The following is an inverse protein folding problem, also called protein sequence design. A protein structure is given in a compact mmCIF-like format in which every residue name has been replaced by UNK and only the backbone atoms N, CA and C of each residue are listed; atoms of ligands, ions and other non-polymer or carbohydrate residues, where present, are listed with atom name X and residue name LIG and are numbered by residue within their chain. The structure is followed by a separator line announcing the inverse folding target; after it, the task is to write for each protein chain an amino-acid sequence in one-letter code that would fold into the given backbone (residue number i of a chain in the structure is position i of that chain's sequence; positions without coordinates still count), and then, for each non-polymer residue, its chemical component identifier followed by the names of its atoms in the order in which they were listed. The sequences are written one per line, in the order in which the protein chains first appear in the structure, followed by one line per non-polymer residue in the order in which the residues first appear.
data_IF_200780437229
#
_entry.id   IF_200780437229
#
_cell.length_a   1.000
_cell.length_b   1.000
_cell.length_c   1.000
_cell.angle_alpha   90.00
_cell.angle_beta   90.00
_cell.angle_gamma   90.00
#
_symmetry.space_group_name_H-M   'P 1'
#
loop_
_entity.id
_entity.type
_entity.pdbx_description
1 polymer ?
#
# COMPACT_ATOMS: atom_id res chain seq x y z
N UNK A 1 -6.08 -11.00 -37.35
CA UNK A 1 -6.07 -10.53 -36.17
C UNK A 1 -5.64 -9.20 -36.04
N UNK A 2 -6.85 -8.17 -34.65
CA UNK A 2 -6.26 -6.85 -35.07
C UNK A 2 -5.45 -6.86 -33.34
N UNK A 3 -4.69 -6.44 -33.35
CA UNK A 3 -3.92 -6.26 -32.33
C UNK A 3 -4.14 -4.79 -31.61
N UNK A 4 -4.62 -4.40 -30.44
CA UNK A 4 -4.54 -2.73 -30.04
C UNK A 4 -4.04 -3.23 -28.66
N UNK A 5 -3.85 -1.53 -28.25
CA UNK A 5 -2.79 -1.78 -27.04
C UNK A 5 -3.44 -0.01 -26.06
N UNK A 6 -4.27 -0.39 -24.67
CA UNK A 6 -4.46 0.64 -24.28
C UNK A 6 -3.54 1.99 -24.60
N UNK A 7 -4.24 3.34 -23.92
CA UNK A 7 -3.08 4.30 -24.18
C UNK A 7 -2.23 4.28 -22.80
N UNK A 8 -3.11 4.13 -21.56
CA UNK A 8 -2.29 3.79 -20.01
C UNK A 8 -2.35 2.25 -20.06
N UNK A 9 -0.78 2.16 -19.72
CA UNK A 9 -0.54 0.75 -19.54
C UNK A 9 1.08 0.53 -18.69
N UNK A 10 0.91 -0.56 -17.92
CA UNK A 10 2.60 -0.56 -17.67
C UNK A 10 2.91 0.29 -16.45
N UNK A 11 4.33 0.08 -16.04
CA UNK A 11 4.73 1.12 -15.09
C UNK A 11 4.22 2.44 -14.75
N UNK A 12 3.53 2.30 -13.14
CA UNK A 12 3.87 3.71 -13.02
C UNK A 12 5.05 4.25 -12.14
N UNK A 13 4.72 5.67 -11.98
CA UNK A 13 5.75 6.07 -10.74
C UNK A 13 6.45 5.36 -9.84
N UNK A 14 5.97 5.54 -9.08
CA UNK A 14 6.12 4.77 -7.76
C UNK A 14 6.93 3.12 -7.69
N UNK A 15 6.24 2.19 -9.05
CA UNK A 15 7.48 1.21 -9.73
C UNK A 15 8.04 1.72 -10.19
N UNK A 16 8.33 2.21 -10.97
CA UNK A 16 9.86 2.89 -11.50
C UNK A 16 10.80 3.28 -10.67
N UNK A 17 10.38 4.08 -9.77
CA UNK A 17 11.22 4.83 -8.62
C UNK A 17 11.69 3.75 -8.32
N UNK A 18 10.82 2.46 -7.66
CA UNK A 18 11.74 1.39 -6.89
C UNK A 18 12.97 0.81 -7.38
N UNK A 19 11.93 -0.02 -8.43
CA UNK A 19 12.85 -0.44 -9.44
C UNK A 19 14.42 0.55 -10.07
N UNK A 20 14.49 1.71 -10.31
CA UNK A 20 15.77 2.18 -10.80
C UNK A 20 16.34 2.65 -9.19
N UNK A 21 15.37 2.50 -8.05
CA UNK A 21 16.42 2.85 -6.78
C UNK A 21 17.29 1.61 -6.68
N UNK A 22 16.52 0.17 -6.17
CA UNK A 22 17.33 -1.13 -6.03
C UNK A 22 18.17 -1.42 -7.07
N UNK A 23 17.99 -1.29 -8.50
CA UNK A 23 19.18 -0.92 -9.50
C UNK A 23 20.51 0.10 -9.43
N UNK A 24 20.49 0.72 -9.20
CA UNK A 24 21.43 1.87 -8.59
C UNK A 24 21.69 1.51 -7.56
N UNK A 25 21.23 1.33 -6.11
CA UNK A 25 21.66 0.71 -5.15
C UNK A 25 22.89 -0.77 -5.32
N UNK A 26 22.50 -1.41 -6.10
CA UNK A 26 23.37 -2.86 -6.78
C UNK A 26 24.37 -2.07 -7.51
N UNK A 27 24.19 -0.67 -8.52
CA UNK A 27 25.31 -0.62 -9.67
C UNK A 27 25.93 -0.17 -8.59
N UNK A 28 26.05 0.61 -8.09
CA UNK A 28 26.93 1.20 -6.70
C UNK A 28 27.82 0.33 -5.62
N UNK A 29 27.60 -1.30 -5.88
CA UNK A 29 28.25 -1.83 -4.91
C UNK A 29 26.93 -2.41 -4.05
N UNK A 30 26.17 -1.61 -3.58
CA UNK A 30 25.38 -1.88 -1.72
C UNK A 30 24.93 -2.99 -2.17
N UNK A 31 24.91 -3.52 -1.04
CA UNK A 31 24.65 -4.94 -0.35
C UNK A 31 23.28 -4.74 0.22
N UNK A 32 22.33 -5.58 0.11
CA UNK A 32 21.11 -5.62 0.95
C UNK A 32 19.73 -6.40 0.44
N UNK A 33 18.72 -7.12 1.66
CA UNK A 33 17.95 -7.64 0.70
C UNK A 33 16.54 -7.26 1.11
N UNK A 34 15.96 -7.96 0.28
CA UNK A 34 13.97 -6.74 0.19
C UNK A 34 13.85 -7.87 0.92
N UNK A 35 13.02 -7.07 1.63
CA UNK A 35 11.66 -7.32 2.58
C UNK A 35 10.44 -7.43 1.89
N UNK A 36 9.92 -9.04 1.13
CA UNK A 36 9.71 -8.92 0.18
C UNK A 36 9.73 -9.07 -0.91
N UNK A 37 8.45 -9.05 -1.77
CA UNK A 37 9.03 -8.30 -3.30
C UNK A 37 8.90 -6.81 -3.34
N UNK A 38 9.56 -6.64 -4.21
CA UNK A 38 9.71 -4.84 -4.28
C UNK A 38 9.01 -4.24 -5.13
N UNK A 39 7.85 -5.60 -6.20
CA UNK A 39 6.92 -4.75 -6.53
C UNK A 39 6.58 -6.08 -6.93
N UNK A 40 5.42 -6.38 -6.99
CA UNK A 40 4.12 -7.62 -7.44
C UNK A 40 4.52 -7.84 -8.89
N UNK A 41 5.85 -8.26 -9.28
CA UNK A 41 6.37 -8.74 -10.85
C UNK A 41 7.43 -9.42 -11.02
N UNK A 42 7.38 -10.67 -11.21
CA UNK A 42 7.99 -11.80 -10.96
C UNK A 42 9.08 -11.46 -11.92
N UNK A 43 9.59 -10.57 -13.15
CA UNK A 43 10.31 -10.54 -14.03
C UNK A 43 11.14 -9.18 -13.24
N UNK A 44 10.59 -8.71 -12.69
CA UNK A 44 11.43 -7.65 -11.76
C UNK A 44 12.45 -8.44 -10.53
N UNK A 45 11.46 -9.01 -9.66
CA UNK A 45 12.27 -9.66 -9.05
C UNK A 45 13.49 -10.71 -9.11
N UNK A 46 13.06 -11.50 -10.45
CA UNK A 46 14.46 -12.38 -11.07
C UNK A 46 15.73 -11.16 -11.36
N UNK A 47 14.97 -10.07 -11.78
CA UNK A 47 16.01 -9.01 -12.17
C UNK A 47 16.71 -8.96 -11.01
N UNK A 48 15.91 -8.47 -9.36
CA UNK A 48 16.64 -7.71 -8.41
C UNK A 48 17.45 -8.70 -8.00
N UNK A 49 17.10 -10.29 -8.15
CA UNK A 49 17.99 -11.77 -7.67
C UNK A 49 19.33 -11.41 -8.67
N UNK A 50 18.99 -11.14 -9.59
CA UNK A 50 20.18 -11.33 -10.79
C UNK A 50 21.65 -10.46 -10.65
N UNK A 51 20.79 -8.96 -9.88
CA UNK A 51 21.60 -7.64 -9.47
C UNK A 51 22.14 -8.28 -7.56
N UNK A 52 21.74 -9.40 -7.12
CA UNK A 52 22.29 -9.60 -5.82
C UNK A 52 21.32 -9.13 -4.76
N UNK A 53 20.18 -8.52 -5.11
CA UNK A 53 19.71 -8.18 -4.16
C UNK A 53 18.53 -8.62 -3.96
N UNK A 54 18.65 -10.01 -2.98
CA UNK A 54 17.04 -10.99 -2.86
C UNK A 54 16.46 -10.39 -1.73
N UNK A 55 14.89 -10.94 -2.11
CA UNK A 55 14.25 -10.79 -1.13
C UNK A 55 14.28 -11.94 -0.13
N UNK A 56 13.57 -11.45 0.83
CA UNK A 56 13.45 -12.16 2.50
C UNK A 56 11.98 -11.98 3.10
N UNK A 57 11.27 -12.81 3.57
CA UNK A 57 10.20 -12.35 4.15
C UNK A 57 10.36 -11.75 5.80
N UNK A 58 11.54 -11.82 6.32
CA UNK A 58 11.40 -11.12 7.45
C UNK A 58 12.24 -10.37 7.86
N UNK A 59 12.31 -9.57 8.39
CA UNK A 59 13.68 -8.28 8.86
C UNK A 59 14.94 -9.13 9.29
N UNK A 60 14.33 -10.01 10.54
CA UNK A 60 15.22 -10.95 11.15
C UNK A 60 16.00 -12.38 10.38
N UNK A 61 15.87 -11.93 8.95
CA UNK A 61 16.38 -13.18 8.40
C UNK A 61 17.11 -12.74 6.86
N UNK A 62 17.82 -11.22 7.50
CA UNK A 62 18.49 -10.20 6.92
C UNK A 62 19.91 -10.42 7.35
N UNK A 63 20.76 -11.00 6.19
CA UNK A 63 22.17 -11.29 6.49
C UNK A 63 23.14 -9.99 6.32
N UNK A 64 22.64 -8.68 5.24
CA UNK A 64 22.88 -8.08 4.79
C UNK A 64 22.87 -6.53 5.53
N UNK A 65 23.97 -5.70 5.22
CA UNK A 65 23.85 -4.23 5.56
C UNK A 65 22.83 -3.41 5.60
N UNK A 66 21.87 -3.64 4.41
CA UNK A 66 20.99 -2.79 4.35
C UNK A 66 19.74 -3.58 3.95
N UNK A 67 18.53 -2.75 4.23
CA UNK A 67 16.95 -4.09 4.02
C UNK A 67 16.48 -2.75 3.22
N UNK A 68 15.73 -3.11 2.24
CA UNK A 68 15.30 -2.64 1.12
C UNK A 68 13.61 -2.98 1.58
N UNK A 69 13.21 -1.63 2.05
CA UNK A 69 11.66 -1.84 2.26
C UNK A 69 11.00 -1.32 0.48
N UNK A 70 10.11 -2.27 0.44
CA UNK A 70 9.15 -2.48 -1.12
C UNK A 70 8.47 -1.22 -1.52
N UNK A 71 8.29 -0.68 -2.44
CA UNK A 71 7.12 0.47 -3.04
C UNK A 71 5.60 0.02 -2.36
N UNK A 72 5.69 -1.07 -1.50
CA UNK A 72 3.93 -1.23 -1.05
C UNK A 72 3.93 -0.68 0.43
N UNK A 73 5.35 -0.22 0.88
CA UNK A 73 5.90 0.26 2.57
C UNK A 73 5.59 -0.89 3.70
N UNK A 74 5.78 -0.69 4.34
CA UNK A 74 6.03 -1.06 5.91
C UNK A 74 5.19 -0.33 6.87
N UNK A 75 5.41 -0.83 8.19
CA UNK A 75 5.04 -0.20 9.24
C UNK A 75 6.04 0.89 9.94
N UNK A 76 5.48 1.94 10.31
CA UNK A 76 6.71 3.01 10.65
C UNK A 76 7.40 2.42 11.56
N UNK A 77 7.39 1.47 12.78
CA UNK A 77 8.01 0.83 13.49
C UNK A 77 9.43 -0.26 12.89
N UNK A 78 9.17 -0.52 11.79
CA UNK A 78 10.02 -0.75 10.78
C UNK A 78 11.30 -0.61 10.53
N UNK A 79 10.98 1.07 10.72
CA UNK A 79 12.89 1.95 10.41
C UNK A 79 12.90 1.65 11.41
N UNK A 80 12.47 1.91 13.02
CA UNK A 80 12.83 1.92 13.81
C UNK A 80 13.68 0.35 14.45
N UNK A 81 12.83 -0.48 14.20
CA UNK A 81 13.53 -1.83 14.03
C UNK A 81 15.14 -1.42 13.38
N UNK A 82 14.98 -1.98 11.88
CA UNK A 82 15.55 -2.10 11.02
C UNK A 82 17.08 -0.69 11.92
N UNK A 83 17.02 0.03 12.29
CA UNK A 83 17.97 1.27 13.30
C UNK A 83 18.27 0.22 14.26
N UNK A 84 17.40 -0.13 15.41
CA UNK A 84 17.75 -1.36 16.60
C UNK A 84 18.51 -1.88 16.10
N UNK A 85 18.62 -2.95 15.26
CA UNK A 85 19.22 -4.05 14.42
C UNK A 85 20.85 -3.80 13.98
N UNK A 86 20.88 -2.54 13.61
CA UNK A 86 22.55 -2.22 12.72
C UNK A 86 21.91 -1.88 11.84
N UNK A 87 20.69 -1.99 10.71
CA UNK A 87 20.50 -2.54 9.65
C UNK A 87 20.15 -0.83 9.18
N UNK A 88 21.03 -0.61 7.38
CA UNK A 88 20.80 0.25 7.16
C UNK A 88 19.64 0.61 6.25
N UNK A 89 18.83 1.16 5.94
CA UNK A 89 17.36 1.29 5.18
C UNK A 89 17.70 1.83 3.90
N UNK A 90 17.42 1.19 3.06
CA UNK A 90 16.64 1.86 1.26
C UNK A 90 15.08 1.71 1.43
N UNK A 91 14.42 3.01 1.31
CA UNK A 91 13.40 2.99 1.48
C UNK A 91 13.09 3.45 -0.12
N UNK A 92 11.95 2.35 -0.48
CA UNK A 92 11.63 2.59 -1.84
C UNK A 92 9.90 2.58 -1.92
N UNK A 93 9.51 2.73 -0.54
CA UNK A 93 7.60 2.83 -0.71
C UNK A 93 7.35 4.01 -1.74
N UNK A 94 6.27 4.05 -2.23
CA UNK A 94 5.44 4.59 -3.09
C UNK A 94 5.01 5.96 -2.15
N UNK A 95 5.22 7.46 -2.88
CA UNK A 95 4.94 7.87 -2.40
C UNK A 95 2.74 8.34 -1.65
N UNK A 96 2.28 7.33 -2.56
CA UNK A 96 0.87 7.52 -2.17
C UNK A 96 0.53 6.44 -1.20
N UNK A 97 1.75 5.71 -1.30
CA UNK A 97 1.13 4.93 0.19
C UNK A 97 1.64 5.38 1.04
N UNK A 98 2.65 6.29 1.05
CA UNK A 98 3.22 7.60 2.40
C UNK A 98 1.87 8.26 3.00
N UNK A 99 1.67 9.07 1.76
CA UNK A 99 0.30 9.73 1.71
C UNK A 99 -0.64 9.22 2.75
N UNK A 100 -1.25 7.76 2.23
CA UNK A 100 -1.72 7.09 3.48
C UNK A 100 -1.39 7.04 5.03
N UNK A 101 -0.23 6.89 4.83
CA UNK A 101 -0.10 6.75 6.40
C UNK A 101 0.07 7.99 6.87
N UNK A 102 0.36 9.47 5.99
CA UNK A 102 0.42 10.45 6.81
C UNK A 102 -1.27 10.90 7.35
N UNK A 103 -2.03 10.64 6.31
CA UNK A 103 -3.76 11.30 6.05
C UNK A 103 -4.32 9.90 7.60
N UNK A 104 -3.93 9.18 7.79
CA UNK A 104 -4.47 8.19 8.98
C UNK A 104 -4.42 8.67 10.13
N UNK A 105 -2.77 8.95 10.17
CA UNK A 105 -1.95 9.42 11.45
C UNK A 105 -3.43 11.01 11.79
N UNK A 106 -3.26 12.23 10.73
CA UNK A 106 -3.86 13.27 11.36
C UNK A 106 -5.29 13.17 10.91
N UNK A 107 -6.10 12.17 10.78
CA UNK A 107 -7.49 11.64 10.88
C UNK A 107 -7.74 11.03 11.98
N UNK A 108 -6.62 10.38 12.42
CA UNK A 108 -6.74 9.93 14.32
C UNK A 108 -6.25 11.32 15.34
N UNK A 109 -5.45 12.16 15.11
CA UNK A 109 -5.55 13.32 15.54
C UNK A 109 -6.45 14.81 15.70
N UNK A 110 -7.58 14.41 14.43
CA UNK A 110 -8.46 14.97 14.42
C UNK A 110 -9.96 14.15 15.17
N UNK A 111 -9.96 13.09 15.66
CA UNK A 111 -10.98 12.31 16.45
C UNK A 111 -11.92 11.73 15.23
N UNK A 112 -11.13 11.13 14.27
CA UNK A 112 -11.89 10.02 13.51
C UNK A 112 -11.07 8.83 13.61
N UNK A 113 -12.36 8.00 13.97
CA UNK A 113 -11.94 6.51 13.93
C UNK A 113 -11.97 6.15 12.19
N UNK A 114 -10.95 5.47 12.05
CA UNK A 114 -10.81 5.21 10.48
C UNK A 114 -11.31 3.56 9.65
N UNK A 115 -11.40 3.70 8.47
CA UNK A 115 -12.16 2.45 8.16
C UNK A 115 -11.15 2.77 6.65
N UNK A 116 -10.59 1.36 6.83
CA UNK A 116 -9.80 0.89 5.62
C UNK A 116 -10.75 -0.03 4.70
N UNK A 117 -10.79 0.47 3.47
CA UNK A 117 -11.38 -0.04 2.50
C UNK A 117 -10.37 -0.78 1.39
N UNK A 118 -9.99 -2.74 1.64
CA UNK A 118 -9.17 -3.01 1.07
C UNK A 118 -8.97 -4.60 1.58
N UNK A 119 -8.35 -5.28 1.16
CA UNK A 119 -7.32 -6.42 1.50
C UNK A 119 -6.41 -6.61 2.84
N UNK A 120 -7.37 -7.15 3.85
CA UNK A 120 -6.22 -7.35 5.63
C UNK A 120 -5.36 -8.04 5.31
N UNK A 121 -5.01 -8.74 3.77
CA UNK A 121 -3.42 -9.21 4.38
C UNK A 121 -2.63 -8.57 2.60
N UNK A 122 -3.29 -7.87 2.75
CA UNK A 122 -2.33 -7.19 1.43
C UNK A 122 -1.40 -6.31 2.14
N UNK A 123 -0.14 -6.56 2.02
CA UNK A 123 1.68 -5.89 2.45
C UNK A 123 1.07 -4.22 2.32
N UNK A 124 0.17 -3.54 1.40
CA UNK A 124 -0.22 -2.12 1.81
C UNK A 124 -0.68 -1.90 2.63
N UNK A 125 -1.85 -2.44 2.96
CA UNK A 125 -2.83 -2.10 4.16
C UNK A 125 -2.23 -2.56 5.47
N UNK A 126 -1.53 -4.21 5.76
CA UNK A 126 -0.35 -4.20 6.60
C UNK A 126 0.17 -3.35 7.34
N UNK A 127 0.68 -2.62 6.06
CA UNK A 127 1.57 -1.42 6.72
C UNK A 127 1.36 0.20 7.05
N UNK A 128 -0.06 0.12 6.85
CA UNK A 128 -0.74 1.39 7.36
C UNK A 128 -1.38 1.21 8.64
N UNK A 129 -1.70 -0.40 9.00
CA UNK A 129 -2.39 -0.82 10.28
C UNK A 129 -2.07 -0.89 11.00
N UNK A 130 -0.85 -1.68 11.15
CA UNK A 130 0.20 -2.83 11.94
C UNK A 130 0.46 -1.84 13.18
N UNK A 131 0.12 -0.65 13.16
CA UNK A 131 0.91 -0.25 14.30
C UNK A 131 -0.02 0.78 14.73
N UNK A 132 -1.17 0.94 14.40
CA UNK A 132 -2.30 1.79 14.95
C UNK A 132 -3.01 0.76 16.06
N UNK A 133 -3.70 1.30 17.11
CA UNK A 133 -4.31 0.70 17.79
C UNK A 133 -5.63 0.14 16.89
N UNK A 134 -5.55 -1.40 17.12
CA UNK A 134 -6.68 -1.83 16.71
C UNK A 134 -8.23 -1.80 16.78
N UNK A 135 -8.00 -0.54 18.08
CA UNK A 135 -9.73 0.10 18.72
C UNK A 135 -10.10 1.21 17.56
N UNK A 136 -9.03 1.72 17.32
CA UNK A 136 -9.41 3.13 15.95
C UNK A 136 -9.46 3.03 14.95
N UNK A 137 -9.59 1.84 14.45
CA UNK A 137 -9.74 1.70 13.00
C UNK A 137 -10.25 -0.12 12.31
N UNK A 138 -11.44 -0.01 11.65
CA UNK A 138 -11.89 -1.43 11.23
C UNK A 138 -11.59 -1.31 9.31
N UNK A 139 -10.85 -2.65 9.14
CA UNK A 139 -10.84 -2.94 7.65
C UNK A 139 -11.89 -3.75 7.17
N UNK A 140 -12.65 -3.61 5.88
CA UNK A 140 -13.13 -3.91 5.34
C UNK A 140 -13.64 -4.04 3.87
N UNK A 141 -13.78 -5.11 3.45
CA UNK A 141 -13.96 -5.37 1.38
C UNK A 141 -15.02 -6.36 1.31
N UNK A 142 -16.19 -5.96 2.03
CA UNK A 142 -16.98 -7.05 1.76
C UNK A 142 -18.53 -6.17 2.35
N UNK A 143 -19.53 -6.17 1.59
CA UNK A 143 -20.76 -5.84 2.13
C UNK A 143 -21.30 -6.24 3.54
N UNK A 144 -21.14 -7.66 3.69
CA UNK A 144 -21.32 -8.27 4.97
C UNK A 144 -20.39 -7.73 5.85
N UNK A 145 -19.44 -7.48 5.42
CA UNK A 145 -17.66 -6.95 6.38
C UNK A 145 -18.77 -5.84 7.60
N UNK A 146 -19.43 -4.92 6.42
CA UNK A 146 -19.72 -4.09 6.40
C UNK A 146 -20.98 -3.71 7.64
N UNK A 147 -21.78 -4.48 7.11
CA UNK A 147 -23.17 -4.79 8.01
C UNK A 147 -22.92 -5.11 9.65
N UNK A 148 -21.68 -5.94 9.67
CA UNK A 148 -21.40 -6.87 11.24
C UNK A 148 -20.86 -5.61 12.07
N UNK A 149 -20.90 -4.25 11.56
CA UNK A 149 -19.96 -3.36 12.43
C UNK A 149 -21.49 -2.27 12.54
N UNK A 150 -21.32 -1.69 14.18
CA UNK A 150 -22.40 -0.97 14.78
C UNK A 150 -22.00 0.63 14.26
N UNK A 151 -21.92 0.94 13.27
CA UNK A 151 -21.26 2.43 12.87
C UNK A 151 -21.53 3.30 13.56
N UNK A 152 -22.99 3.26 14.37
CA UNK A 152 -23.35 4.78 14.87
C UNK A 152 -22.65 4.89 15.95
N UNK A 153 -21.98 3.98 16.89
CA UNK A 153 -21.56 4.25 17.86
C UNK A 153 -19.56 5.04 17.33
N UNK A 154 -19.27 5.43 16.25
CA UNK A 154 -18.33 6.40 16.19
C UNK A 154 -19.16 7.75 15.61
N UNK A 155 -18.81 8.57 16.25
CA UNK A 155 -18.50 10.24 16.08
C UNK A 155 -18.80 10.64 14.77
N UNK A 156 -17.30 10.26 14.28
CA UNK A 156 -16.43 10.77 12.74
C UNK A 156 -16.02 9.54 12.20
N UNK A 157 -16.50 9.14 10.62
CA UNK A 157 -15.63 7.96 10.35
C UNK A 157 -14.60 8.74 8.96
N UNK A 158 -12.98 8.66 8.94
CA UNK A 158 -12.57 8.46 7.46
C UNK A 158 -12.21 7.50 7.30
N UNK A 159 -12.66 7.09 5.82
CA UNK A 159 -12.71 5.85 4.69
C UNK A 159 -11.66 6.03 3.64
N UNK A 160 -10.90 5.04 3.91
CA UNK A 160 -9.60 5.12 3.31
C UNK A 160 -9.39 3.96 2.52
N UNK A 161 -8.99 4.09 1.07
CA UNK A 161 -9.18 3.04 0.01
C UNK A 161 -7.07 2.37 0.06
N UNK A 162 -7.05 1.64 0.12
CA UNK A 162 -5.82 0.50 -0.50
C UNK A 162 -5.86 1.44 -2.39
N UNK A 163 -4.63 1.91 -2.73
CA UNK A 163 -4.32 2.90 -3.46
C UNK A 163 -4.25 1.81 -5.03
N UNK A 164 -4.79 0.66 -5.20
CA UNK A 164 -4.87 -0.38 -6.15
C UNK A 164 -6.08 -0.79 -6.50
N UNK A 165 -7.35 -0.52 -5.95
CA UNK A 165 -8.51 -0.48 -5.66
C UNK A 165 -9.22 -0.05 -7.12
N UNK A 166 -10.19 -0.82 -7.37
CA UNK A 166 -11.37 0.13 -8.13
C UNK A 166 -12.61 0.68 -7.30
N UNK A 167 -12.71 1.67 -7.33
CA UNK A 167 -13.60 2.39 -6.50
C UNK A 167 -15.49 1.83 -6.84
N UNK A 168 -15.22 1.82 -7.78
CA UNK A 168 -17.02 1.42 -8.67
C UNK A 168 -17.21 0.10 -7.47
N UNK A 169 -16.13 -0.83 -7.52
CA UNK A 169 -15.85 -2.49 -6.97
C UNK A 169 -16.61 -2.44 -5.66
N UNK A 170 -16.60 -1.28 -4.77
CA UNK A 170 -16.96 -0.88 -3.02
C UNK A 170 -17.69 0.56 -2.98
N UNK A 171 -18.29 0.85 -3.85
CA UNK A 171 -18.97 1.29 -3.75
C UNK A 171 -20.47 1.11 -2.76
N UNK A 172 -20.98 0.04 -2.82
CA UNK A 172 -21.81 -0.54 -2.43
C UNK A 172 -21.36 -1.00 -0.49
N UNK A 173 -20.39 -1.12 -0.50
CA UNK A 173 -19.69 -1.44 1.02
C UNK A 173 -19.92 0.12 1.45
N UNK A 174 -18.92 1.16 0.51
CA UNK A 174 -19.03 2.21 1.30
C UNK A 174 -20.39 2.55 1.82
N UNK A 175 -21.49 3.08 0.95
CA UNK A 175 -22.71 3.24 0.92
C UNK A 175 -23.09 2.65 2.04
N UNK A 176 -22.74 1.32 2.62
CA UNK A 176 -23.63 0.50 3.29
C UNK A 176 -23.16 1.27 5.04
N UNK A 177 -21.89 1.79 5.04
CA UNK A 177 -21.00 2.33 6.01
C UNK A 177 -21.92 3.95 6.31
N UNK A 178 -21.45 4.59 5.61
CA UNK A 178 -22.49 5.78 5.30
C UNK A 178 -24.11 5.59 5.57
N UNK A 179 -24.73 5.07 5.26
CA UNK A 179 -26.51 4.81 5.63
C UNK A 179 -26.64 4.38 6.98
N UNK A 180 -25.35 4.56 7.99
CA UNK A 180 -25.55 4.01 9.51
C UNK A 180 -24.50 4.82 10.57
N UNK A 181 -23.21 5.49 9.30
CA UNK A 181 -22.60 6.14 10.34
C UNK A 181 -23.57 7.91 10.20
N UNK A 182 -22.78 8.20 12.03
CA UNK A 182 -22.98 10.31 11.61
C UNK A 182 -22.34 10.89 10.91
N UNK A 183 -21.31 10.74 10.97
CA UNK A 183 -20.64 11.67 9.82
C UNK A 183 -19.51 10.84 9.47
N UNK A 184 -19.29 11.27 7.86
CA UNK A 184 -18.37 10.38 6.96
C UNK A 184 -17.38 10.87 6.50
N UNK A 185 -16.24 11.23 6.21
CA UNK A 185 -15.16 11.47 4.83
C UNK A 185 -14.55 10.46 4.30
N UNK A 186 -14.60 10.34 2.92
CA UNK A 186 -14.27 9.41 2.29
C UNK A 186 -12.78 10.46 1.82
N UNK A 187 -11.59 9.75 1.75
CA UNK A 187 -10.40 10.04 1.27
C UNK A 187 -9.56 10.12 -0.50
N UNK A 188 -9.50 10.55 -1.04
CA UNK A 188 -9.25 10.00 -2.18
C UNK A 188 -7.53 9.36 -2.31
N UNK A 189 -7.42 8.25 -2.06
CA UNK A 189 -6.40 7.44 -1.78
C UNK A 189 -6.17 6.19 -3.10
N UNK A 190 -7.02 6.22 -3.81
CA UNK A 190 -6.58 5.42 -5.31
C UNK A 190 -6.00 6.04 -5.84
N UNK A 191 -4.67 5.85 -6.46
CA UNK A 191 -3.33 6.60 -6.75
C UNK A 191 -4.24 6.73 -8.09
N UNK A 192 -3.27 7.50 -8.83
CA UNK A 192 -3.38 8.11 -10.54
C UNK A 192 -3.55 6.75 -11.56
N UNK A 193 -2.70 6.30 -11.06
CA UNK A 193 -2.05 4.97 -11.91
C UNK A 193 -3.37 3.98 -12.21
N UNK A 194 -3.51 3.55 -10.90
CA UNK A 194 -5.11 2.67 -11.11
C UNK A 194 -6.24 3.40 -11.76
N UNK A 195 -6.26 4.49 -11.79
CA UNK A 195 -7.62 5.42 -12.45
C UNK A 195 -7.52 5.49 -13.72
N UNK A 196 -6.27 5.71 -14.11
CA UNK A 196 -5.96 6.30 -15.58
C UNK A 196 -5.55 4.89 -16.13
N UNK A 197 -5.12 3.59 -15.90
CA UNK A 197 -4.89 1.96 -16.10
C UNK A 197 -6.41 1.58 -16.15
N UNK A 198 -7.60 2.00 -15.43
CA UNK A 198 -8.84 0.91 -15.53
C UNK A 198 -9.54 2.05 -16.46
N UNK A 199 -9.02 3.20 -16.71
CA UNK A 199 -10.00 3.80 -17.97
C UNK A 199 -9.60 3.34 -19.16
N UNK A 200 -8.32 3.89 -19.01
CA UNK A 200 -7.76 2.85 -20.41
C UNK A 200 -8.29 1.57 -20.78
N UNK A 201 -8.12 0.47 -19.71
CA UNK A 201 -8.78 -0.69 -20.07
C UNK A 201 -10.11 -0.55 -20.46
N UNK A 202 -11.13 0.00 -19.79
CA UNK A 202 -12.18 0.32 -20.28
C UNK A 202 -12.85 0.51 -21.45
N UNK A 203 -11.73 2.15 -22.38
CA UNK A 203 -11.73 2.59 -23.55
C UNK A 203 -11.27 1.39 -24.56
N UNK A 204 -10.31 0.04 -24.47
CA UNK A 204 -9.71 -0.60 -24.95
C UNK A 204 -11.40 -1.74 -25.22
N UNK A 205 -11.72 -2.20 -24.31
CA UNK A 205 -12.42 -3.14 -24.26
C UNK A 205 -13.74 -3.03 -25.19
#
# INVERSE_FOLDING_TARGET
MRIKRAEKYGFCSGVRIADLKVKRFASTGGRGAILGQVVHNERVVEEMNRLGVRTVEEIDAVQEPTIVFSAHGVPPSFHDRAKSTGLKVLDTTCKFVYDIHRESKQALEQGFHLVFIGDPKHREVIGYTHDLDPALYHIVSTIEGAEAIDWDQYERLKIIYQTTLNSEEFEDVVQTIERRARHVQRADTICYATKENQDAARVLA
#
